data_IF_554484506200
#
_entry.id   IF_554484506200
#
_cell.length_a   1.000
_cell.length_b   1.000
_cell.length_c   1.000
_cell.angle_alpha   90.00
_cell.angle_beta   90.00
_cell.angle_gamma   90.00
#
_symmetry.space_group_name_H-M   'P 1'
#
loop_
_entity.id
_entity.type
_entity.pdbx_description
1 polymer ?
#
# COMPACT_ATOMS: atom_id res chain seq x y z
N UNK A 1 9.20 -23.83 11.22
CA UNK A 1 7.56 -23.58 11.04
C UNK A 1 7.58 -24.85 10.69
N UNK A 2 6.82 -25.95 11.17
CA UNK A 2 6.21 -27.12 10.61
C UNK A 2 4.83 -26.79 10.10
N UNK A 3 3.76 -25.87 10.78
CA UNK A 3 2.84 -25.36 10.44
C UNK A 3 2.34 -24.74 8.79
N UNK A 4 3.40 -24.14 8.32
CA UNK A 4 3.76 -23.14 7.62
C UNK A 4 3.43 -24.22 6.24
N UNK A 5 2.03 -23.93 5.32
CA UNK A 5 1.90 -25.01 3.94
C UNK A 5 3.07 -24.32 3.26
N UNK A 6 3.55 -25.12 2.19
CA UNK A 6 4.50 -24.96 0.96
C UNK A 6 3.55 -25.54 -0.31
N UNK A 7 2.11 -25.36 -0.08
CA UNK A 7 1.90 -25.58 -1.48
C UNK A 7 1.28 -24.50 -2.14
N UNK A 8 1.54 -24.54 -3.40
CA UNK A 8 1.38 -23.80 -4.40
C UNK A 8 0.23 -24.26 -5.30
N UNK A 9 -0.50 -23.45 -6.05
CA UNK A 9 -1.35 -23.25 -7.23
C UNK A 9 -0.88 -22.77 -8.26
N UNK A 10 -0.57 -23.47 -9.81
CA UNK A 10 -0.22 -22.60 -10.79
C UNK A 10 -1.93 -21.62 -11.35
N UNK A 11 -1.31 -20.38 -11.30
CA UNK A 11 -2.58 -19.13 -11.49
C UNK A 11 -2.33 -18.68 -13.32
N UNK A 12 -3.24 -17.63 -14.16
CA UNK A 12 -2.90 -17.08 -14.74
C UNK A 12 -2.26 -16.32 -14.64
N UNK A 13 -0.99 -16.30 -15.36
CA UNK A 13 0.42 -15.24 -15.15
C UNK A 13 0.77 -15.38 -13.39
N UNK A 14 0.75 -16.50 -12.49
CA UNK A 14 1.22 -16.58 -11.66
C UNK A 14 0.83 -17.61 -10.49
N UNK A 15 0.57 -17.23 -9.79
CA UNK A 15 0.29 -18.05 -8.29
C UNK A 15 -0.27 -18.25 -7.41
N UNK A 16 -1.24 -19.14 -6.82
CA UNK A 16 -2.30 -18.57 -5.55
C UNK A 16 -1.42 -19.66 -4.38
N UNK A 17 -1.27 -19.33 -3.21
CA UNK A 17 -1.12 -19.86 -2.35
C UNK A 17 -1.98 -19.32 -0.74
N UNK A 18 -1.63 -20.54 0.28
CA UNK A 18 -2.35 -20.05 1.63
C UNK A 18 -1.45 -20.97 2.69
N UNK A 19 -0.59 -19.98 3.28
CA UNK A 19 0.23 -20.33 4.22
C UNK A 19 -0.18 -20.88 5.28
N UNK A 20 -1.05 -20.40 6.26
CA UNK A 20 -1.88 -20.85 7.17
C UNK A 20 -3.33 -21.74 7.11
N UNK A 21 -3.68 -22.26 7.55
CA UNK A 21 -5.20 -22.94 7.51
C UNK A 21 -6.21 -21.60 8.03
N UNK A 22 -7.28 -21.24 7.42
CA UNK A 22 -7.83 -20.07 7.89
C UNK A 22 -7.40 -18.80 7.82
N UNK A 23 -6.36 -18.71 6.84
CA UNK A 23 -5.79 -17.03 6.10
C UNK A 23 -6.53 -17.12 4.64
N UNK A 24 -6.78 -16.13 3.80
CA UNK A 24 -7.53 -15.68 2.77
C UNK A 24 -6.40 -16.72 1.64
N UNK A 25 -6.79 -17.12 0.62
CA UNK A 25 -5.56 -17.59 -0.16
C UNK A 25 -4.84 -16.01 -0.78
N UNK A 26 -3.61 -15.89 -1.04
CA UNK A 26 -2.76 -15.01 -1.79
C UNK A 26 -2.60 -15.61 -3.16
N UNK A 27 -3.62 -14.69 -4.04
CA UNK A 27 -2.91 -14.34 -5.35
C UNK A 27 -2.03 -13.81 -5.97
N UNK A 28 -0.99 -13.86 -6.41
CA UNK A 28 0.21 -13.09 -6.94
C UNK A 28 0.48 -13.43 -8.57
N UNK A 29 -0.01 -12.28 -8.93
CA UNK A 29 0.04 -12.18 -10.61
C UNK A 29 0.05 -11.35 -11.41
N UNK A 30 0.76 -11.67 -12.40
CA UNK A 30 1.66 -10.36 -13.48
C UNK A 30 0.95 -10.11 -14.69
N UNK A 31 0.62 -9.21 -15.21
CA UNK A 31 0.45 -8.94 -16.56
C UNK A 31 1.35 -9.37 -17.79
N UNK A 32 2.51 -10.48 -17.25
CA UNK A 32 2.98 -11.05 -18.47
C UNK A 32 3.25 -12.54 -18.30
N UNK A 33 3.42 -13.27 -19.02
CA UNK A 33 3.52 -14.60 -18.71
C UNK A 33 5.08 -14.57 -18.23
N UNK A 34 4.86 -15.88 -17.13
CA UNK A 34 6.17 -15.82 -15.93
C UNK A 34 6.38 -17.21 -15.56
N UNK A 35 7.51 -17.69 -15.22
CA UNK A 35 7.72 -18.46 -14.79
C UNK A 35 7.68 -18.47 -13.52
N UNK A 36 7.08 -19.59 -12.52
CA UNK A 36 7.87 -19.43 -10.88
C UNK A 36 8.58 -20.38 -10.42
N UNK A 37 9.69 -20.29 -9.50
CA UNK A 37 10.60 -21.16 -9.58
C UNK A 37 10.25 -21.52 -7.54
N UNK A 38 9.73 -21.94 -7.68
CA UNK A 38 9.54 -22.77 -6.21
C UNK A 38 10.71 -22.84 -5.37
N UNK A 39 11.34 -22.20 -4.88
CA UNK A 39 12.78 -22.34 -3.70
C UNK A 39 12.23 -21.81 -2.45
N UNK A 40 11.55 -22.03 -1.66
CA UNK A 40 11.08 -22.01 -0.21
C UNK A 40 12.37 -22.12 0.77
N UNK A 41 12.35 -20.52 0.92
CA UNK A 41 13.76 -20.37 2.10
C UNK A 41 12.88 -19.25 3.53
N UNK A 42 13.96 -19.38 4.14
CA UNK A 42 13.33 -18.83 5.57
C UNK A 42 14.92 -18.16 6.16
N UNK A 43 13.83 -16.32 5.86
CA UNK A 43 14.81 -15.27 6.81
C UNK A 43 15.02 -15.28 8.00
N UNK A 44 15.77 -15.72 8.50
CA UNK A 44 15.78 -15.97 10.52
C UNK A 44 15.73 -14.79 11.25
N UNK A 45 15.60 -14.13 11.92
CA UNK A 45 15.72 -13.52 13.38
C UNK A 45 16.38 -12.03 12.31
N UNK A 46 15.12 -11.77 11.89
CA UNK A 46 14.44 -10.28 11.57
C UNK A 46 14.31 -9.49 12.78
N UNK A 47 15.28 -8.20 12.74
CA UNK A 47 14.67 -8.25 13.69
C UNK A 47 14.18 -6.09 13.71
N UNK A 48 13.11 -5.70 14.34
CA UNK A 48 12.51 -4.67 14.05
C UNK A 48 12.67 -3.64 15.30
N UNK A 49 14.00 -2.75 15.31
CA UNK A 49 14.40 -2.17 16.66
C UNK A 49 12.67 -1.08 17.04
N UNK A 50 12.07 -0.46 16.51
CA UNK A 50 11.11 0.39 16.55
C UNK A 50 9.76 -0.40 16.94
N UNK A 51 9.06 -1.72 16.92
CA UNK A 51 9.00 -2.72 17.33
C UNK A 51 9.12 -2.97 18.76
N UNK A 52 10.31 -2.80 19.12
CA UNK A 52 11.21 -3.63 20.29
C UNK A 52 11.24 -2.35 20.83
N UNK A 53 10.78 -0.57 20.51
CA UNK A 53 11.03 0.61 21.77
C UNK A 53 9.20 0.30 22.37
N UNK A 54 8.54 0.00 21.41
CA UNK A 54 7.16 -0.56 21.68
C UNK A 54 6.94 -1.33 22.62
N UNK A 55 7.81 -2.01 22.73
CA UNK A 55 7.04 -3.21 23.94
C UNK A 55 6.30 -4.41 22.76
N UNK A 56 6.20 -4.01 21.43
CA UNK A 56 5.88 -5.62 20.55
C UNK A 56 6.56 -6.85 20.12
N UNK A 57 6.37 -7.63 19.58
CA UNK A 57 7.06 -8.49 19.20
C UNK A 57 8.00 -8.12 18.37
N UNK A 58 9.28 -8.35 18.57
CA UNK A 58 10.44 -7.21 17.22
C UNK A 58 10.96 -8.46 16.48
N UNK A 59 10.53 -9.93 16.80
CA UNK A 59 11.79 -10.96 16.04
C UNK A 59 10.90 -11.51 15.24
N UNK A 60 11.13 -11.49 13.98
CA UNK A 60 10.64 -12.15 13.08
C UNK A 60 11.11 -13.47 12.24
N UNK A 61 10.49 -14.47 11.52
CA UNK A 61 11.39 -15.43 10.62
C UNK A 61 10.27 -15.29 9.43
N UNK A 62 10.73 -14.82 8.07
CA UNK A 62 9.96 -14.59 6.96
C UNK A 62 10.19 -15.54 6.34
N UNK A 63 9.07 -16.14 5.79
CA UNK A 63 9.66 -17.47 4.52
C UNK A 63 8.74 -16.17 3.50
N UNK A 64 9.82 -16.80 2.37
CA UNK A 64 10.12 -16.70 0.70
C UNK A 64 9.54 -18.05 0.38
N UNK A 65 8.54 -17.73 -0.23
CA UNK A 65 7.72 -18.90 -1.06
C UNK A 65 9.09 -19.53 -2.78
N UNK A 66 9.66 -18.36 -3.18
CA UNK A 66 10.54 -18.63 -4.33
C UNK A 66 10.29 -17.50 -5.16
N UNK A 67 10.23 -17.32 -6.42
CA UNK A 67 10.86 -16.27 -7.05
C UNK A 67 10.08 -16.49 -8.61
N UNK A 68 10.03 -15.16 -8.96
CA UNK A 68 9.45 -15.12 -10.52
C UNK A 68 10.32 -14.92 -11.15
N UNK A 69 10.34 -15.75 -12.49
CA UNK A 69 11.77 -15.17 -13.70
C UNK A 69 10.72 -14.82 -14.87
N UNK A 70 11.10 -13.87 -15.27
CA UNK A 70 10.58 -12.93 -16.56
C UNK A 70 11.26 -12.59 -17.25
N UNK A 71 11.38 -13.06 -18.57
CA UNK A 71 11.94 -11.90 -19.86
C UNK A 71 11.49 -10.40 -19.76
N UNK A 72 12.20 -9.49 -20.02
CA UNK A 72 11.84 -8.25 -19.89
C UNK A 72 12.74 -7.65 -20.77
N UNK A 73 12.24 -6.52 -21.59
CA UNK A 73 12.77 -5.59 -23.35
C UNK A 73 12.46 -4.34 -22.47
N UNK A 74 14.04 -3.81 -23.07
CA UNK A 74 14.02 -1.89 -22.56
C UNK A 74 12.87 -1.34 -22.60
N UNK A 75 11.99 -0.78 -21.96
CA UNK A 75 11.03 -0.27 -22.04
C UNK A 75 9.49 -0.77 -21.76
N UNK A 76 9.77 -1.39 -21.63
CA UNK A 76 8.60 -2.54 -20.78
C UNK A 76 8.33 -2.78 -19.37
N UNK A 77 6.97 -2.75 -19.19
CA UNK A 77 6.35 -2.49 -17.71
C UNK A 77 5.76 -3.49 -17.76
N UNK A 78 6.60 -3.92 -16.14
CA UNK A 78 6.14 -5.53 -15.01
C UNK A 78 4.74 -4.56 -14.53
N UNK A 79 3.66 -5.28 -14.80
CA UNK A 79 2.59 -4.86 -13.04
C UNK A 79 2.39 -6.74 -12.58
N UNK A 80 2.99 -6.54 -11.53
CA UNK A 80 2.78 -7.21 -10.40
C UNK A 80 1.57 -6.80 -9.28
N UNK A 81 0.98 -7.85 -9.21
CA UNK A 81 -0.28 -7.72 -8.46
C UNK A 81 -0.74 -8.96 -7.40
N UNK A 82 -1.05 -8.26 -5.68
CA UNK A 82 -0.82 -9.21 -5.10
C UNK A 82 -2.09 -8.92 -3.96
N UNK A 83 -3.46 -10.48 -4.15
CA UNK A 83 -4.15 -9.66 -3.21
C UNK A 83 -5.17 -11.05 -3.14
N UNK A 84 -6.42 -11.29 -2.36
CA UNK A 84 -6.98 -12.48 -2.11
C UNK A 84 -8.13 -12.65 -2.87
N UNK A 85 -8.05 -12.42 -4.20
CA UNK A 85 -8.97 -12.63 -5.19
C UNK A 85 -8.17 -12.76 -6.46
N UNK A 86 -8.62 -13.67 -7.59
CA UNK A 86 -7.95 -14.02 -8.69
C UNK A 86 -8.42 -12.79 -9.97
N UNK A 87 -7.26 -11.91 -10.14
CA UNK A 87 -7.33 -10.71 -10.96
C UNK A 87 -7.27 -11.30 -12.58
N UNK A 88 -7.92 -10.20 -13.53
CA UNK A 88 -7.59 -10.75 -14.63
C UNK A 88 -5.85 -10.20 -15.16
N UNK A 89 -5.06 -10.63 -15.94
CA UNK A 89 -3.98 -10.10 -15.82
C UNK A 89 -3.66 -9.40 -16.95
N UNK A 90 -4.60 -9.32 -18.06
CA UNK A 90 -4.46 -8.44 -18.99
C UNK A 90 -5.17 -7.29 -18.58
N UNK A 91 -5.81 -6.97 -17.30
CA UNK A 91 -6.27 -5.34 -17.27
C UNK A 91 -5.56 -5.18 -16.38
N UNK A 92 -4.71 -5.63 -15.62
CA UNK A 92 -3.74 -5.08 -14.39
C UNK A 92 -2.74 -4.11 -15.29
N UNK A 93 -2.11 -4.02 -16.21
CA UNK A 93 -1.64 -2.65 -17.03
C UNK A 93 -2.45 -1.48 -16.65
N UNK A 94 -3.99 -1.61 -17.58
CA UNK A 94 -4.93 -0.62 -17.55
C UNK A 94 -5.25 0.38 -16.51
N UNK A 95 -5.11 -0.66 -15.26
CA UNK A 95 -5.39 -0.27 -13.47
C UNK A 95 -4.39 -0.15 -13.11
N UNK A 96 -3.43 -0.36 -13.06
CA UNK A 96 -2.16 0.13 -13.16
C UNK A 96 -1.78 1.61 -13.02
N UNK A 97 -1.98 2.07 -14.91
CA UNK A 97 -1.77 3.10 -15.80
C UNK A 97 -2.87 4.24 -15.22
N UNK A 98 -4.58 4.07 -14.82
CA UNK A 98 -5.52 4.88 -14.31
C UNK A 98 -5.22 5.39 -12.76
N UNK A 99 -4.72 4.09 -11.72
CA UNK A 99 -4.38 3.91 -10.68
C UNK A 99 -2.95 5.46 -10.88
N UNK A 100 -2.16 5.51 -11.49
CA UNK A 100 -0.99 6.85 -11.67
C UNK A 100 -1.65 7.71 -11.98
N UNK A 101 -2.33 7.72 -13.44
CA UNK A 101 -3.27 9.01 -14.19
C UNK A 101 -3.71 9.81 -12.42
N UNK A 102 -4.80 9.14 -11.93
CA UNK A 102 -5.45 9.53 -10.85
C UNK A 102 -4.28 9.74 -9.53
N UNK A 103 -3.26 9.47 -9.63
CA UNK A 103 -2.16 10.28 -8.30
C UNK A 103 -1.80 11.69 -8.78
N UNK A 104 -1.90 12.61 -8.05
CA UNK A 104 -0.56 13.63 -7.95
C UNK A 104 0.27 13.44 -8.30
N UNK A 105 1.45 13.81 -9.22
CA UNK A 105 2.82 13.55 -9.79
C UNK A 105 3.65 14.13 -8.82
N UNK A 106 4.95 13.69 -8.95
CA UNK A 106 5.76 14.11 -7.35
C UNK A 106 6.90 14.10 -8.29
N UNK A 107 6.67 15.34 -9.44
CA UNK A 107 7.62 16.21 -10.59
C UNK A 107 7.81 17.20 -9.71
N UNK A 108 6.91 18.20 -8.89
CA UNK A 108 7.31 19.63 -8.91
C UNK A 108 7.30 19.78 -7.27
N UNK A 109 8.06 20.39 -6.59
CA UNK A 109 7.63 21.31 -5.17
C UNK A 109 6.14 21.48 -4.89
N UNK A 110 5.52 22.33 -5.58
CA UNK A 110 4.31 22.48 -5.76
C UNK A 110 3.11 20.85 -5.78
N UNK A 111 3.73 19.98 -6.14
CA UNK A 111 3.03 18.99 -5.89
C UNK A 111 3.55 17.58 -4.60
N UNK A 112 4.40 17.60 -4.68
CA UNK A 112 5.09 17.66 -3.29
C UNK A 112 4.35 18.05 -2.11
N UNK A 113 4.08 19.08 -1.85
CA UNK A 113 3.97 19.98 -0.70
C UNK A 113 2.27 19.29 -0.68
N UNK A 114 1.56 19.80 -1.97
CA UNK A 114 -0.27 19.10 -2.19
C UNK A 114 -0.53 17.24 -1.56
N UNK A 115 0.44 16.20 -2.21
CA UNK A 115 0.57 15.19 -1.55
C UNK A 115 1.29 15.28 0.01
N UNK A 116 1.76 15.93 0.19
CA UNK A 116 2.13 15.97 1.70
C UNK A 116 1.07 16.49 2.81
N UNK A 117 0.13 17.57 2.19
CA UNK A 117 -0.81 18.18 3.09
C UNK A 117 -2.27 17.15 3.00
N UNK A 118 -2.53 16.29 1.73
CA UNK A 118 -3.36 15.46 1.81
C UNK A 118 -2.90 14.14 2.81
N UNK A 119 -1.98 13.62 3.49
CA UNK A 119 -1.20 12.69 4.18
C UNK A 119 -2.22 12.92 5.67
N UNK A 120 -2.62 14.90 5.94
CA UNK A 120 -3.00 15.01 6.91
C UNK A 120 -4.39 14.75 7.28
N UNK A 121 -5.25 14.47 6.33
CA UNK A 121 -6.71 14.03 5.79
C UNK A 121 -7.28 12.58 6.86
N UNK A 122 -7.91 12.92 7.49
CA UNK A 122 -8.21 11.55 8.75
C UNK A 122 -9.66 11.65 8.08
N UNK A 123 -10.60 10.50 7.10
CA UNK A 123 -12.08 10.52 7.10
C UNK A 123 -12.34 9.05 7.79
N UNK A 124 -13.11 9.22 8.83
CA UNK A 124 -13.33 8.02 9.59
C UNK A 124 -14.74 8.06 9.45
N UNK A 125 -15.58 7.43 8.63
CA UNK A 125 -17.08 6.98 8.24
C UNK A 125 -17.44 8.62 7.95
N UNK A 126 -18.38 9.25 8.92
CA UNK A 126 -19.01 10.65 8.57
C UNK A 126 -18.29 11.53 9.24
N UNK A 127 -16.94 11.67 9.58
CA UNK A 127 -16.25 12.60 10.53
C UNK A 127 -14.89 12.53 9.53
N UNK A 128 -15.03 14.16 9.40
CA UNK A 128 -13.18 14.44 8.79
C UNK A 128 -12.66 15.51 9.87
N UNK A 129 -11.53 15.11 10.07
CA UNK A 129 -10.22 15.69 10.92
C UNK A 129 -9.51 15.63 10.12
N UNK A 130 -8.53 16.61 10.06
CA UNK A 130 -7.32 17.31 9.75
C UNK A 130 -6.30 16.75 11.15
N UNK A 131 -4.87 16.06 11.13
CA UNK A 131 -4.29 15.57 11.89
C UNK A 131 -2.98 16.82 11.90
N UNK A 132 -2.74 17.23 13.66
CA UNK A 132 -1.97 18.51 13.38
C UNK A 132 -0.17 17.29 13.30
N UNK A 133 0.23 16.40 12.89
CA UNK A 133 1.17 15.37 13.03
C UNK A 133 1.24 14.25 12.80
N UNK A 134 1.68 13.24 11.92
CA UNK A 134 1.92 12.13 12.37
C UNK A 134 3.37 11.83 13.34
N UNK A 135 3.28 10.41 13.80
CA UNK A 135 2.26 10.15 14.25
C UNK A 135 1.32 10.16 15.56
N UNK A 136 2.34 11.19 15.91
CA UNK A 136 1.96 10.97 17.72
C UNK A 136 0.88 12.23 17.90
N UNK A 137 0.62 13.23 17.21
CA UNK A 137 -0.55 14.23 17.22
C UNK A 137 -1.74 14.11 16.76
N UNK A 138 -2.71 14.25 17.24
CA UNK A 138 -4.10 14.49 16.98
C UNK A 138 -4.55 15.58 16.33
N UNK A 139 -5.89 15.64 16.39
CA UNK A 139 -6.73 17.10 15.96
C UNK A 139 -6.39 17.81 16.81
N UNK A 140 -5.85 19.14 16.67
CA UNK A 140 -5.86 20.46 17.72
C UNK A 140 -6.31 21.67 17.74
N UNK A 141 -7.53 21.74 18.00
CA UNK A 141 -8.42 23.12 17.75
C UNK A 141 -7.47 24.53 16.43
N UNK A 142 -6.49 24.70 17.05
CA UNK A 142 -5.49 26.04 16.66
C UNK A 142 -4.90 25.31 15.70
N UNK A 143 -4.30 24.38 15.44
CA UNK A 143 -4.10 23.84 14.11
C UNK A 143 -4.76 23.67 13.23
N UNK A 144 -5.50 23.07 13.39
CA UNK A 144 -6.77 23.08 12.68
C UNK A 144 -7.87 24.00 12.06
N UNK A 145 -8.19 24.95 12.99
CA UNK A 145 -9.01 26.52 12.17
C UNK A 145 -8.15 27.14 11.52
N UNK A 146 -7.06 27.32 12.05
CA UNK A 146 -6.19 28.75 12.07
C UNK A 146 -5.10 28.81 10.56
N UNK A 147 -4.42 27.27 10.45
CA UNK A 147 -3.74 26.85 9.52
C UNK A 147 -3.49 25.45 8.64
N UNK A 148 -4.37 24.70 9.56
CA UNK A 148 -4.40 23.51 8.28
C UNK A 148 -5.67 23.48 7.15
N UNK A 149 -7.05 24.05 7.93
CA UNK A 149 -8.14 23.93 7.23
C UNK A 149 -7.68 24.99 6.14
N UNK A 150 -7.30 26.25 5.79
CA UNK A 150 -6.85 27.14 5.33
C UNK A 150 -6.10 26.48 4.02
N UNK A 151 -4.61 26.43 4.57
CA UNK A 151 -3.88 25.86 3.60
C UNK A 151 -4.03 24.61 3.29
N UNK A 152 -4.57 23.74 3.81
CA UNK A 152 -4.38 22.68 3.21
C UNK A 152 -5.88 21.75 2.18
N UNK A 153 -6.50 22.88 2.03
CA UNK A 153 -7.68 22.65 1.44
C UNK A 153 -7.85 23.63 0.32
N UNK A 154 -8.26 25.24 0.95
CA UNK A 154 -8.57 26.32 -0.12
C UNK A 154 -7.30 26.78 -1.12
N UNK A 155 -6.10 26.63 -0.44
CA UNK A 155 -4.83 27.09 -1.06
C UNK A 155 -4.58 26.03 -1.88
N UNK A 156 -5.13 24.54 -2.09
CA UNK A 156 -5.14 23.78 -3.19
C UNK A 156 -6.30 23.63 -3.96
N UNK A 157 -7.61 24.72 -3.48
CA UNK A 157 -8.27 24.97 -4.67
C UNK A 157 -9.67 23.59 -4.52
N UNK A 158 -9.70 23.05 -3.47
CA UNK A 158 -10.64 21.94 -2.90
C UNK A 158 -11.74 22.77 -1.67
N UNK A 159 -12.15 23.59 -2.05
CA UNK A 159 -13.31 24.10 -1.24
C UNK A 159 -14.17 23.68 -0.38
N UNK A 160 -14.45 22.21 -1.38
CA UNK A 160 -15.99 21.13 -0.25
C UNK A 160 -15.27 20.19 0.65
N UNK A 161 -13.83 20.18 0.50
CA UNK A 161 -12.91 19.16 1.78
C UNK A 161 -13.08 20.28 2.91
N UNK A 162 -13.07 21.73 2.81
CA UNK A 162 -12.77 22.63 3.62
C UNK A 162 -14.00 22.43 4.50
N UNK A 163 -15.38 22.30 3.71
CA UNK A 163 -16.79 22.44 4.52
C UNK A 163 -16.85 21.43 5.14
N UNK A 164 -16.40 19.98 4.31
CA UNK A 164 -16.63 18.93 5.14
C UNK A 164 -15.59 19.15 6.36
N UNK A 165 -14.82 19.59 6.58
CA UNK A 165 -13.78 19.79 7.72
C UNK A 165 -14.32 20.30 8.90
N UNK A 166 -15.27 21.65 8.19
CA UNK A 166 -15.52 22.88 9.23
C UNK A 166 -17.23 22.18 9.91
N UNK A 167 -17.80 20.90 9.11
CA UNK A 167 -18.93 20.37 10.13
C UNK A 167 -18.60 19.68 10.64
N UNK A 168 -18.07 18.93 10.84
CA UNK A 168 -17.27 18.10 11.98
C UNK A 168 -17.16 18.59 13.10
#
# INVERSE_FOLDING_TARGET
>A
NAQASREYQLVENGIKTCMYPGYPELFMQLNKKNEFHFEPSWYRGIEYPKEQERGYDFNEDLYVPGYFEIDIRKGESIVFSAGISEMSTRRLKQLFEAEVEDRTPRDSFYHCLKNSAHQFHNKQGHDHYILAGYPWFKCRARDFIYFFSRVLTLAIDEPEEFEDVMIT
#
